data_IF_967004905585
#
_entry.id   IF_967004905585
#
_cell.length_a   1.000
_cell.length_b   1.000
_cell.length_c   1.000
_cell.angle_alpha   90.00
_cell.angle_beta   90.00
_cell.angle_gamma   90.00
#
_symmetry.space_group_name_H-M   'P 1'
#
loop_
_entity.id
_entity.type
_entity.pdbx_description
1 polymer ?
#
# COMPACT_ATOMS: atom_id res chain seq x y z
N UNK A 1 14.37 20.97 43.95
CA UNK A 1 12.98 22.26 42.98
C UNK A 1 13.16 21.86 41.61
N UNK A 2 14.01 20.72 40.81
CA UNK A 2 14.23 20.29 39.67
C UNK A 2 13.21 19.15 39.56
N UNK A 3 12.67 18.52 40.52
CA UNK A 3 11.58 17.81 40.21
C UNK A 3 10.28 17.82 39.60
N UNK A 4 9.79 19.37 40.57
CA UNK A 4 8.52 19.80 39.92
C UNK A 4 8.42 19.86 38.79
N UNK A 5 9.18 20.77 37.96
CA UNK A 5 9.78 21.93 36.97
C UNK A 5 9.69 20.56 35.38
N UNK A 6 9.71 19.35 35.72
CA UNK A 6 9.60 18.43 34.62
C UNK A 6 8.77 17.50 34.66
N UNK A 7 7.63 17.47 35.86
CA UNK A 7 6.13 17.06 35.83
C UNK A 7 5.62 17.91 34.99
N UNK A 8 5.97 19.23 35.41
CA UNK A 8 4.87 20.52 34.85
C UNK A 8 4.73 20.64 32.83
N UNK A 9 6.11 20.01 32.68
CA UNK A 9 6.70 19.89 31.25
C UNK A 9 5.82 18.77 30.72
N UNK A 10 5.65 17.33 31.09
CA UNK A 10 5.30 16.74 30.61
C UNK A 10 3.43 16.82 30.45
N UNK A 11 2.80 17.50 31.77
CA UNK A 11 1.57 17.25 31.56
C UNK A 11 1.29 18.60 30.38
N UNK A 12 2.55 19.82 30.34
CA UNK A 12 1.80 20.36 29.32
C UNK A 12 1.71 19.94 27.64
N UNK A 13 2.93 18.77 27.90
CA UNK A 13 3.06 18.64 26.05
C UNK A 13 1.61 17.68 26.05
N UNK A 14 1.13 16.74 26.76
CA UNK A 14 0.14 15.90 27.15
C UNK A 14 -1.10 16.85 26.78
N UNK A 15 -1.28 17.67 27.37
CA UNK A 15 -2.10 18.84 26.81
C UNK A 15 -2.26 19.53 25.51
N UNK A 16 -0.74 19.37 25.14
CA UNK A 16 -0.85 20.33 23.64
C UNK A 16 -1.23 18.96 22.73
N UNK A 17 -0.48 18.05 22.87
CA UNK A 17 -0.95 16.92 21.80
C UNK A 17 -2.25 16.25 21.98
N UNK A 18 -2.83 16.29 23.49
CA UNK A 18 -4.78 16.68 23.13
C UNK A 18 -5.37 17.64 22.16
N UNK A 19 -4.87 18.59 22.38
CA UNK A 19 -5.12 20.29 21.43
C UNK A 19 -5.01 19.55 19.51
N UNK A 20 -4.30 19.12 19.67
CA UNK A 20 -3.64 19.05 18.15
C UNK A 20 -4.63 18.00 17.66
N UNK A 21 -4.45 16.62 18.23
CA UNK A 21 -6.26 16.12 17.64
C UNK A 21 -7.33 16.28 17.92
N UNK A 22 -8.00 18.03 18.76
CA UNK A 22 -8.89 18.10 18.45
C UNK A 22 -9.48 19.06 17.57
N UNK A 23 -8.55 19.83 16.78
CA UNK A 23 -8.52 21.02 15.93
C UNK A 23 -8.68 20.36 14.39
N UNK A 24 -9.01 19.30 14.07
CA UNK A 24 -9.24 18.61 12.69
C UNK A 24 -10.57 18.37 12.72
N UNK A 25 -11.61 19.30 13.27
CA UNK A 25 -12.89 18.46 12.91
C UNK A 25 -13.66 20.03 12.19
N UNK A 26 -13.36 20.99 12.08
CA UNK A 26 -14.31 22.07 11.89
C UNK A 26 -14.03 23.22 10.27
N UNK A 27 -14.72 22.30 9.39
CA UNK A 27 -14.87 23.16 8.14
C UNK A 27 -16.06 22.64 6.94
N UNK A 28 -16.98 22.50 7.26
CA UNK A 28 -18.05 22.43 6.21
C UNK A 28 -19.48 22.86 7.00
N UNK A 29 -19.78 24.13 7.28
CA UNK A 29 -21.47 24.21 7.46
C UNK A 29 -22.16 24.63 6.64
N UNK A 30 -23.12 23.78 5.86
CA UNK A 30 -23.99 24.71 5.03
C UNK A 30 -25.15 24.30 5.47
N UNK A 31 -25.83 25.59 6.54
CA UNK A 31 -27.37 26.22 6.35
C UNK A 31 -27.89 25.65 6.38
N UNK A 32 -29.15 25.48 7.53
CA UNK A 32 -30.46 25.00 8.21
C UNK A 32 -31.18 26.51 7.88
N UNK A 33 -32.07 26.24 6.80
CA UNK A 33 -33.30 27.16 6.12
C UNK A 33 -34.71 25.68 6.77
N UNK A 34 -35.24 26.09 7.88
CA UNK A 34 -36.54 25.90 8.33
C UNK A 34 -37.24 25.10 6.70
N UNK A 35 -38.33 23.74 7.31
CA UNK A 35 -39.37 23.68 6.42
C UNK A 35 -39.41 22.69 7.33
N UNK A 36 -40.85 22.60 8.13
CA UNK A 36 -41.50 21.43 8.79
C UNK A 36 -42.53 20.96 7.69
N UNK A 37 -42.29 19.68 7.50
CA UNK A 37 -43.21 18.62 6.85
C UNK A 37 -43.00 17.08 7.38
N UNK A 38 -43.80 16.74 8.05
CA UNK A 38 -44.38 14.95 7.88
C UNK A 38 -44.04 14.40 6.60
N UNK A 39 -43.71 13.23 6.41
CA UNK A 39 -44.06 11.99 5.69
C UNK A 39 -43.24 10.89 5.32
N UNK A 40 -43.46 9.92 5.86
CA UNK A 40 -42.40 8.72 5.23
C UNK A 40 -41.58 8.77 3.66
N UNK A 41 -40.28 8.34 4.09
CA UNK A 41 -39.77 7.96 3.18
C UNK A 41 -39.35 6.48 3.03
N UNK A 42 -38.98 6.09 1.74
CA UNK A 42 -39.02 4.99 1.65
C UNK A 42 -37.12 4.09 1.58
N UNK A 43 -37.17 2.32 1.53
CA UNK A 43 -36.22 1.50 0.85
C UNK A 43 -35.15 2.39 -0.36
N UNK A 44 -33.80 2.84 0.39
CA UNK A 44 -33.14 2.54 -0.95
C UNK A 44 -31.47 2.24 0.03
N UNK A 45 -31.59 0.80 -0.55
CA UNK A 45 -30.30 -0.20 -0.71
C UNK A 45 -29.52 0.04 -1.76
N UNK A 46 -28.72 1.30 -1.46
CA UNK A 46 -27.25 1.76 -1.97
C UNK A 46 -26.28 0.91 -1.43
N UNK A 47 -25.58 -0.25 -1.59
CA UNK A 47 -24.60 -0.60 -1.49
C UNK A 47 -23.50 -0.48 -2.83
N UNK A 48 -22.72 0.75 -2.72
CA UNK A 48 -22.00 1.11 -3.72
C UNK A 48 -20.44 0.34 -3.11
N UNK A 49 -20.81 -0.98 -3.66
CA UNK A 49 -19.20 -2.09 -3.68
C UNK A 49 -18.75 -1.48 -4.74
N UNK A 50 -17.30 -0.78 -4.80
CA UNK A 50 -16.64 -0.24 -5.51
C UNK A 50 -15.19 0.58 -5.06
N UNK A 51 -14.52 0.07 -3.76
CA UNK A 51 -13.03 0.14 -3.81
C UNK A 51 -12.62 -0.87 -3.53
N UNK A 52 -11.71 -1.38 -4.59
CA UNK A 52 -10.31 -2.56 -4.45
C UNK A 52 -9.56 -1.53 -3.34
N UNK A 53 -8.88 -1.76 -2.37
CA UNK A 53 -7.21 -1.56 -2.09
C UNK A 53 -7.40 -2.20 -0.62
N UNK A 54 -6.16 -2.82 -1.00
CA UNK A 54 -5.28 -3.36 0.16
C UNK A 54 -5.39 -5.06 0.27
N UNK A 55 -5.05 -6.06 -0.95
CA UNK A 55 -5.43 -6.61 -1.17
C UNK A 55 -4.32 -7.82 -0.43
N UNK A 56 -3.75 -8.00 0.65
CA UNK A 56 -2.97 -8.96 1.34
C UNK A 56 -3.73 -8.93 2.77
N UNK A 57 -4.20 -7.98 3.67
CA UNK A 57 -4.12 -7.82 5.25
C UNK A 57 -5.84 -8.43 4.71
N UNK A 58 -6.72 -7.52 3.66
CA UNK A 58 -8.23 -7.21 3.36
C UNK A 58 -9.26 -8.92 3.57
N UNK A 59 -8.10 -9.75 2.77
CA UNK A 59 -9.07 -11.05 2.23
C UNK A 59 -9.22 -12.32 3.19
N UNK A 60 -8.32 -12.32 4.19
CA UNK A 60 -7.95 -13.19 5.10
C UNK A 60 -8.90 -12.75 6.65
N UNK A 61 -9.02 -11.43 6.85
CA UNK A 61 -9.96 -10.51 7.70
C UNK A 61 -11.21 -10.80 7.28
N UNK A 62 -11.62 -10.62 6.18
CA UNK A 62 -12.82 -10.53 5.05
C UNK A 62 -13.51 -12.41 5.39
N UNK A 63 -12.88 -12.80 5.05
CA UNK A 63 -12.97 -14.59 5.57
C UNK A 63 -13.54 -15.17 6.80
N UNK A 64 -12.51 -14.60 7.57
CA UNK A 64 -13.18 -14.75 8.62
C UNK A 64 -14.17 -14.48 9.42
N UNK A 65 -14.49 -12.65 9.05
CA UNK A 65 -15.59 -12.23 9.45
C UNK A 65 -16.63 -12.53 8.56
N UNK A 66 -17.16 -13.58 7.45
CA UNK A 66 -18.03 -13.82 6.45
C UNK A 66 -18.09 -15.73 7.63
N UNK A 67 -17.00 -16.01 7.53
CA UNK A 67 -17.08 -17.23 8.71
C UNK A 67 -17.93 -16.83 10.00
N UNK A 68 -17.08 -16.43 10.54
CA UNK A 68 -18.22 -15.72 12.13
C UNK A 68 -19.30 -15.30 11.71
N UNK A 69 -20.08 -14.60 10.51
CA UNK A 69 -21.29 -14.55 10.29
C UNK A 69 -22.21 -15.99 9.79
N UNK A 70 -21.79 -17.17 8.84
CA UNK A 70 -22.25 -18.07 8.65
C UNK A 70 -22.41 -18.54 10.49
N UNK A 71 -21.47 -18.73 11.30
CA UNK A 71 -21.47 -19.25 12.66
C UNK A 71 -22.53 -18.95 13.22
N UNK A 72 -23.05 -17.29 13.26
CA UNK A 72 -23.71 -16.60 13.69
C UNK A 72 -25.54 -17.07 12.87
N UNK A 73 -25.44 -17.13 11.84
CA UNK A 73 -26.34 -17.44 11.15
C UNK A 73 -26.83 -19.06 11.59
N UNK A 74 -26.30 -19.85 11.10
CA UNK A 74 -26.59 -20.97 11.69
C UNK A 74 -26.92 -21.71 12.83
N UNK A 75 -26.25 -20.53 14.37
CA UNK A 75 -27.05 -20.73 15.77
C UNK A 75 -28.23 -20.11 15.40
N UNK A 76 -28.57 -19.30 14.71
CA UNK A 76 -30.09 -18.38 14.71
C UNK A 76 -31.08 -19.47 13.69
N UNK A 77 -30.92 -20.58 13.05
CA UNK A 77 -31.59 -21.09 11.94
C UNK A 77 -31.81 -20.68 10.88
N UNK A 78 -30.90 -19.54 10.39
CA UNK A 78 -31.48 -18.96 9.49
C UNK A 78 -30.39 -19.14 7.81
N UNK A 79 -31.10 -20.79 7.56
CA UNK A 79 -30.56 -21.13 6.60
C UNK A 79 -30.51 -20.26 5.00
N UNK A 80 -31.65 -19.46 4.52
CA UNK A 80 -31.31 -18.63 3.53
C UNK A 80 -29.96 -17.41 3.73
N UNK A 81 -30.00 -17.35 5.10
CA UNK A 81 -28.64 -16.01 5.27
C UNK A 81 -27.16 -17.03 5.11
N UNK A 82 -27.04 -18.19 5.51
CA UNK A 82 -26.13 -19.37 5.38
C UNK A 82 -26.07 -19.13 4.09
N UNK A 83 -26.52 -20.17 2.85
CA UNK A 83 -26.79 -19.95 1.79
C UNK A 83 -25.86 -18.69 1.08
N UNK A 84 -26.48 -17.76 1.60
CA UNK A 84 -25.88 -16.24 0.66
C UNK A 84 -24.54 -15.84 1.24
N UNK A 85 -24.59 -16.70 2.69
CA UNK A 85 -22.89 -16.14 3.13
C UNK A 85 -21.79 -17.35 2.64
N UNK A 86 -22.19 -18.75 2.23
CA UNK A 86 -21.73 -19.59 1.76
C UNK A 86 -21.77 -19.47 0.26
N UNK A 87 -22.19 -18.76 -0.29
CA UNK A 87 -21.56 -18.12 -1.61
C UNK A 87 -20.42 -17.03 -1.70
N UNK A 88 -21.29 -16.30 -0.69
CA UNK A 88 -20.32 -14.90 -0.87
C UNK A 88 -18.67 -15.31 -0.09
N UNK A 89 -18.36 -16.61 0.54
CA UNK A 89 -17.25 -16.76 0.91
C UNK A 89 -17.24 -17.64 -0.37
N UNK A 90 -17.75 -18.70 -0.92
CA UNK A 90 -16.57 -19.60 -2.30
C UNK A 90 -16.34 -17.86 -3.60
N UNK A 91 -17.31 -16.96 -3.72
CA UNK A 91 -17.02 -16.24 -4.93
C UNK A 91 -15.73 -15.45 -3.88
N UNK A 92 -15.44 -15.09 -2.58
CA UNK A 92 -14.16 -14.51 -1.99
C UNK A 92 -13.37 -15.45 -2.16
N UNK A 93 -13.44 -16.81 -1.84
CA UNK A 93 -12.22 -17.57 -2.51
C UNK A 93 -11.72 -17.90 -4.03
N UNK A 94 -12.64 -17.51 -4.65
CA UNK A 94 -12.65 -17.53 -6.45
C UNK A 94 -12.07 -16.86 -6.74
N UNK A 95 -12.34 -15.39 -5.89
CA UNK A 95 -11.73 -13.82 -6.81
C UNK A 95 -10.91 -13.52 -5.39
N UNK A 96 -10.24 -14.59 -4.66
CA UNK A 96 -9.10 -14.19 -3.85
C UNK A 96 -8.09 -14.96 -4.11
N UNK A 97 -8.09 -15.88 -5.37
CA UNK A 97 -7.38 -16.96 -6.31
C UNK A 97 -5.97 -15.46 -6.88
N UNK A 98 -5.37 -15.63 -5.50
CA UNK A 98 -3.82 -14.78 -5.56
C UNK A 98 -3.14 -15.38 -6.63
N UNK A 99 -3.54 -16.18 -7.90
CA UNK A 99 -2.99 -16.43 -8.72
C UNK A 99 -2.76 -15.39 -9.88
N UNK A 100 -3.50 -14.29 -10.34
CA UNK A 100 -3.45 -13.63 -11.12
C UNK A 100 -2.70 -12.55 -10.85
N UNK A 101 -2.86 -12.30 -9.55
CA UNK A 101 -2.21 -10.90 -8.62
C UNK A 101 -0.87 -11.26 -8.48
N UNK A 102 -0.40 -12.79 -8.05
CA UNK A 102 0.79 -13.36 -7.99
C UNK A 102 1.57 -13.58 -9.24
N UNK A 103 0.76 -13.59 -10.00
CA UNK A 103 1.54 -13.47 -11.89
C UNK A 103 2.08 -12.13 -12.13
N UNK A 104 0.93 -11.19 -11.55
CA UNK A 104 1.69 -9.69 -11.94
C UNK A 104 2.59 -9.53 -11.05
N UNK A 105 2.59 -9.76 -9.97
CA UNK A 105 3.75 -9.37 -8.84
C UNK A 105 5.10 -10.49 -9.55
N UNK A 106 5.42 -11.45 -9.70
CA UNK A 106 5.94 -12.34 -10.34
C UNK A 106 6.91 -11.62 -11.40
N UNK A 107 5.72 -11.52 -12.54
CA UNK A 107 6.01 -10.30 -13.88
C UNK A 107 6.60 -8.95 -13.28
N UNK A 108 6.32 -7.92 -12.80
CA UNK A 108 6.71 -6.88 -11.81
C UNK A 108 8.30 -7.26 -11.70
N UNK A 109 8.19 -8.39 -10.28
CA UNK A 109 9.74 -8.87 -9.83
C UNK A 109 11.16 -9.23 -11.49
N UNK A 110 10.47 -10.15 -11.74
CA UNK A 110 11.21 -10.62 -13.23
C UNK A 110 11.20 -9.08 -13.83
N UNK A 111 10.77 -7.95 -14.64
CA UNK A 111 10.96 -7.22 -15.32
C UNK A 111 12.22 -6.30 -14.23
N UNK A 112 11.80 -5.80 -13.10
CA UNK A 112 12.49 -4.60 -12.29
C UNK A 112 14.44 -6.41 -11.97
N UNK A 113 14.17 -7.07 -11.80
CA UNK A 113 15.28 -8.15 -12.28
C UNK A 113 16.05 -7.52 -13.88
N UNK A 114 15.20 -7.80 -14.81
CA UNK A 114 15.44 -7.61 -15.84
C UNK A 114 16.35 -6.36 -16.09
N UNK A 115 15.87 -5.06 -15.98
CA UNK A 115 16.35 -3.70 -15.85
C UNK A 115 17.35 -3.51 -15.32
N UNK A 116 17.73 -4.00 -13.90
CA UNK A 116 19.08 -3.92 -13.25
C UNK A 116 19.98 -4.34 -13.86
N UNK A 117 20.04 -5.80 -14.49
CA UNK A 117 20.53 -6.51 -15.22
C UNK A 117 21.23 -5.94 -16.64
N UNK A 118 20.12 -4.68 -17.07
CA UNK A 118 20.54 -4.05 -18.09
C UNK A 118 21.42 -2.92 -17.99
N UNK A 119 21.10 -2.42 -17.11
CA UNK A 119 21.66 -0.90 -16.53
C UNK A 119 23.18 -1.43 -15.45
N UNK A 120 23.54 -2.90 -15.12
CA UNK A 120 24.82 -3.49 -14.45
C UNK A 120 25.57 -3.49 -15.48
N UNK A 121 25.32 -4.20 -17.25
CA UNK A 121 25.67 -4.30 -18.21
C UNK A 121 25.97 -3.39 -18.77
N UNK A 122 25.23 -2.50 -19.33
CA UNK A 122 25.61 -1.07 -19.72
C UNK A 122 26.82 -0.49 -19.31
N UNK A 123 26.78 -0.69 -17.50
CA UNK A 123 28.13 0.00 -16.77
C UNK A 123 28.99 -0.32 -17.07
N UNK A 124 29.06 -1.78 -17.39
CA UNK A 124 30.73 -2.59 -17.84
C UNK A 124 31.04 -2.28 -18.76
N UNK A 125 29.59 -1.99 -19.95
CA UNK A 125 30.77 -1.48 -21.30
C UNK A 125 31.23 0.32 -21.20
N UNK A 126 30.61 1.16 -20.14
CA UNK A 126 30.91 2.21 -19.94
C UNK A 126 32.40 2.45 -19.32
N UNK A 127 32.43 1.29 -18.44
CA UNK A 127 33.70 1.65 -17.65
C UNK A 127 34.53 0.73 -18.71
N UNK A 128 34.36 -0.07 -19.52
CA UNK A 128 35.71 -0.20 -20.80
C UNK A 128 36.25 0.69 -21.24
N UNK A 129 34.98 1.79 -21.90
CA UNK A 129 35.08 2.48 -22.51
C UNK A 129 35.85 3.69 -22.10
N UNK A 130 36.07 3.72 -20.38
CA UNK A 130 36.55 4.77 -19.41
C UNK A 130 37.80 4.08 -19.37
N UNK A 131 38.10 3.05 -19.20
CA UNK A 131 40.24 2.87 -19.49
C UNK A 131 40.14 2.67 -20.59
N UNK A 132 39.62 2.84 -21.94
CA UNK A 132 40.28 3.35 -22.51
C UNK A 132 40.63 4.76 -22.87
N UNK A 133 39.54 5.44 -22.35
CA UNK A 133 39.95 7.13 -22.21
C UNK A 133 40.99 7.48 -21.23
N UNK A 134 40.94 6.96 -20.18
CA UNK A 134 42.17 6.57 -19.07
C UNK A 134 43.40 6.27 -19.75
N UNK A 135 43.84 5.72 -20.80
CA UNK A 135 44.37 5.22 -21.47
C UNK A 135 45.55 6.09 -22.32
N UNK A 136 44.49 6.79 -22.90
CA UNK A 136 44.19 8.13 -23.88
C UNK A 136 44.29 9.09 -23.45
N UNK A 137 44.70 9.38 -22.06
CA UNK A 137 44.74 10.83 -21.26
C UNK A 137 43.65 11.88 -21.11
N UNK A 138 42.54 11.05 -21.92
CA UNK A 138 41.01 11.64 -21.80
C UNK A 138 40.64 12.07 -20.60
N UNK A 139 40.77 12.71 -19.74
CA UNK A 139 40.19 13.34 -18.72
C UNK A 139 39.16 13.89 -18.43
N UNK A 140 38.83 14.23 -19.53
CA UNK A 140 37.51 15.08 -19.71
C UNK A 140 36.40 13.64 -20.31
N UNK A 141 36.68 12.61 -21.00
CA UNK A 141 35.89 11.89 -20.89
C UNK A 141 35.66 11.05 -19.96
N UNK A 142 36.68 11.09 -19.25
CA UNK A 142 36.73 9.56 -18.02
C UNK A 142 35.56 10.43 -16.93
N UNK A 143 35.84 11.66 -16.50
CA UNK A 143 34.67 12.84 -15.51
C UNK A 143 33.40 12.54 -16.11
N UNK A 144 33.26 12.03 -17.58
CA UNK A 144 31.90 12.22 -18.17
C UNK A 144 31.32 10.69 -17.71
N UNK A 145 32.42 9.53 -17.73
CA UNK A 145 31.53 8.28 -17.77
C UNK A 145 31.78 7.95 -16.52
N UNK A 146 32.53 8.81 -15.27
CA UNK A 146 32.30 8.38 -13.62
C UNK A 146 30.74 9.27 -13.76
N UNK A 147 30.44 10.16 -14.09
CA UNK A 147 29.16 10.74 -13.86
C UNK A 147 27.92 9.76 -14.21
N UNK A 148 28.07 9.45 -15.46
CA UNK A 148 27.17 8.56 -16.10
C UNK A 148 27.00 6.87 -15.11
N UNK A 149 28.03 6.43 -14.94
CA UNK A 149 28.59 5.67 -14.01
C UNK A 149 27.70 5.71 -12.92
N UNK A 150 27.68 7.15 -12.27
CA UNK A 150 27.34 7.62 -10.95
C UNK A 150 25.36 7.31 -10.93
N UNK A 151 25.16 7.77 -12.31
CA UNK A 151 23.18 7.75 -12.44
C UNK A 151 22.81 6.69 -12.81
N UNK A 152 23.99 6.05 -13.50
CA UNK A 152 23.13 4.27 -13.43
C UNK A 152 23.33 3.37 -12.10
N UNK A 153 24.34 4.04 -11.05
CA UNK A 153 24.28 3.00 -9.97
C UNK A 153 23.36 4.04 -8.77
N UNK A 154 22.79 4.74 -9.10
CA UNK A 154 21.60 5.72 -8.50
C UNK A 154 20.48 5.23 -8.82
N UNK A 155 19.94 4.48 -10.45
CA UNK A 155 19.33 4.42 -10.45
C UNK A 155 19.09 3.09 -10.04
N UNK A 156 19.68 1.99 -10.04
CA UNK A 156 19.75 0.17 -9.77
C UNK A 156 19.56 0.68 -8.22
N UNK A 157 20.06 1.62 -7.55
CA UNK A 157 19.49 1.78 -6.13
C UNK A 157 18.23 1.82 -5.89
N UNK A 158 17.43 2.90 -6.91
CA UNK A 158 15.84 3.05 -6.87
C UNK A 158 15.55 1.72 -7.46
N UNK A 159 15.97 1.15 -8.14
CA UNK A 159 14.78 -0.60 -8.93
C UNK A 159 15.57 -1.49 -7.92
N UNK A 160 16.38 -1.24 -6.71
CA UNK A 160 16.63 -2.63 -5.56
C UNK A 160 15.40 -2.05 -4.84
N UNK A 161 15.49 -1.17 -4.70
CA UNK A 161 13.97 -0.64 -3.19
C UNK A 161 13.08 -0.58 -3.73
N UNK A 162 12.40 -0.27 -5.20
CA UNK A 162 11.31 -1.39 -5.49
C UNK A 162 10.80 -2.46 -5.93
N UNK A 163 12.37 -3.43 -6.30
CA UNK A 163 12.54 -4.93 -6.47
C UNK A 163 12.42 -5.09 -4.87
N UNK A 164 12.73 -4.82 -3.80
CA UNK A 164 12.45 -5.10 -2.52
C UNK A 164 11.24 -5.20 -2.24
N UNK A 165 10.08 -3.96 -2.57
CA UNK A 165 8.59 -3.58 -2.20
C UNK A 165 8.33 -4.55 -3.05
N UNK A 166 8.34 -5.03 -4.14
CA UNK A 166 7.55 -5.68 -5.10
C UNK A 166 7.41 -7.21 -4.67
N UNK A 167 9.19 -7.65 -4.15
CA UNK A 167 9.10 -9.04 -3.27
C UNK A 167 8.11 -9.20 -2.14
N UNK A 168 8.01 -8.04 -1.14
CA UNK A 168 7.35 -7.69 0.19
C UNK A 168 5.63 -8.36 -0.25
N UNK A 169 5.36 -7.50 -1.45
CA UNK A 169 3.93 -7.93 -2.14
C UNK A 169 3.97 -9.31 -2.21
N UNK A 170 4.56 -9.68 -3.13
CA UNK A 170 4.48 -10.86 -3.96
C UNK A 170 4.42 -12.66 -2.50
N UNK A 171 5.17 -11.54 -1.31
CA UNK A 171 5.27 -12.64 -0.29
C UNK A 171 4.14 -12.79 0.41
N UNK A 172 3.20 -11.50 0.79
CA UNK A 172 2.27 -11.79 0.77
C UNK A 172 1.27 -12.23 0.53
N UNK A 173 1.27 -12.44 -1.17
CA UNK A 173 -0.02 -12.92 -1.87
C UNK A 173 -0.24 -14.56 -1.65
N UNK A 174 1.11 -14.54 -1.09
CA UNK A 174 1.61 -16.45 -1.06
C UNK A 174 1.09 -16.72 0.59
N UNK A 175 1.06 -15.92 1.17
CA UNK A 175 0.73 -16.33 2.58
C UNK A 175 -0.62 -16.11 2.37
#
# INVERSE_FOLDING_TARGET
>A
MLIVHREKALLTLSYRLSQIYFMNDKGNTMNMKKMATAIALPLLLTLSAGYASAAGNDCSAKRTEIENQIAQAKAHNNANRVAGLETALSQLNANCTTEGLVENAQDKVAKLQEKIAEKQADITKIEAEQQEARAKGDQKKVAKYDKKIAEKKSDIADLEVELSTAKKELDGLKG
#
